data_IF_575599594068
#
_entry.id   IF_575599594068
#
_cell.length_a   1.000
_cell.length_b   1.000
_cell.length_c   1.000
_cell.angle_alpha   90.00
_cell.angle_beta   90.00
_cell.angle_gamma   90.00
#
_symmetry.space_group_name_H-M   'P 1'
#
loop_
_entity.id
_entity.type
_entity.pdbx_description
1 polymer ?
#
# COMPACT_ATOMS: atom_id res chain seq x y z
N UNK A 1 16.77 -21.59 -13.06
CA UNK A 1 16.10 -20.02 -12.81
C UNK A 1 16.02 -19.24 -11.04
N UNK A 2 16.14 -18.96 -11.01
CA UNK A 2 16.47 -18.45 -9.20
C UNK A 2 14.68 -18.03 -8.71
N UNK A 3 13.68 -18.31 -8.02
CA UNK A 3 13.11 -17.96 -7.79
C UNK A 3 12.30 -16.67 -7.22
N UNK A 4 11.18 -16.06 -7.81
CA UNK A 4 11.06 -14.52 -7.25
C UNK A 4 11.18 -14.71 -5.94
N UNK A 5 11.03 -14.83 -4.69
CA UNK A 5 11.68 -14.86 -3.67
C UNK A 5 12.89 -15.17 -3.67
N UNK A 6 13.94 -15.57 -4.25
CA UNK A 6 15.04 -15.33 -4.44
C UNK A 6 15.71 -14.24 -5.30
N UNK A 7 15.14 -13.60 -6.34
CA UNK A 7 15.34 -12.16 -6.85
C UNK A 7 14.69 -11.01 -6.00
N UNK A 8 13.64 -11.52 -5.05
CA UNK A 8 13.24 -10.49 -3.99
C UNK A 8 14.44 -9.95 -2.89
N UNK A 9 14.59 -11.44 -2.32
CA UNK A 9 15.60 -11.48 -1.38
C UNK A 9 16.81 -10.65 -1.70
N UNK A 10 17.21 -11.20 -3.06
CA UNK A 10 18.85 -10.74 -3.08
C UNK A 10 18.81 -9.27 -3.77
N UNK A 11 17.71 -8.60 -3.98
CA UNK A 11 17.24 -6.97 -4.42
C UNK A 11 17.19 -6.30 -3.49
N UNK A 12 16.75 -6.63 -2.22
CA UNK A 12 16.83 -6.38 -0.96
C UNK A 12 17.99 -6.07 -0.13
N UNK A 13 18.65 -7.54 -0.18
CA UNK A 13 20.01 -7.51 0.27
C UNK A 13 21.24 -7.10 0.10
N UNK A 14 21.08 -6.52 -1.75
CA UNK A 14 21.99 -6.24 -2.00
C UNK A 14 22.03 -5.65 -3.19
N UNK A 15 21.47 -4.48 -3.26
CA UNK A 15 20.99 -3.14 -4.07
C UNK A 15 21.77 -2.80 -5.30
N UNK A 16 22.97 -3.21 -5.37
CA UNK A 16 24.06 -3.17 -6.35
C UNK A 16 24.47 -4.58 -7.00
N UNK A 17 23.42 -5.20 -6.95
CA UNK A 17 23.22 -6.31 -7.38
C UNK A 17 22.64 -6.08 -9.13
N UNK A 18 21.93 -5.34 -9.32
CA UNK A 18 21.40 -4.83 -10.50
C UNK A 18 21.15 -3.37 -10.47
N UNK A 19 21.96 -2.52 -11.27
CA UNK A 19 22.42 -0.58 -11.01
C UNK A 19 20.83 -0.46 -11.82
N UNK A 20 20.64 -1.09 -12.96
CA UNK A 20 18.84 -0.28 -13.32
C UNK A 20 17.60 -0.78 -12.25
N UNK A 21 17.85 -1.90 -11.75
CA UNK A 21 16.70 -2.18 -10.74
C UNK A 21 16.99 -0.95 -9.51
N UNK A 22 17.88 -0.84 -8.69
CA UNK A 22 18.44 0.12 -8.20
C UNK A 22 18.04 1.73 -8.07
N UNK A 23 18.55 1.96 -9.44
CA UNK A 23 18.08 3.58 -10.17
C UNK A 23 16.72 3.17 -10.24
N UNK A 24 15.83 2.60 -10.82
CA UNK A 24 14.47 2.21 -10.46
C UNK A 24 13.69 3.03 -8.98
N UNK A 25 14.23 1.84 -8.48
CA UNK A 25 13.87 1.92 -6.92
C UNK A 25 14.04 3.40 -6.44
N UNK A 26 15.46 3.92 -6.60
CA UNK A 26 15.42 5.48 -5.97
C UNK A 26 14.53 6.06 -6.87
N UNK A 27 14.69 6.17 -8.28
CA UNK A 27 13.98 6.97 -8.95
C UNK A 27 12.57 7.34 -8.31
N UNK A 28 11.75 6.27 -8.41
CA UNK A 28 10.24 5.77 -7.66
C UNK A 28 10.16 6.26 -6.45
N UNK A 29 11.10 6.18 -5.37
CA UNK A 29 10.95 6.76 -4.06
C UNK A 29 10.86 8.32 -4.26
N UNK A 30 12.21 8.64 -4.96
CA UNK A 30 12.37 10.56 -4.86
C UNK A 30 11.35 10.82 -5.49
N UNK A 31 10.72 10.14 -6.50
CA UNK A 31 9.59 10.61 -7.16
C UNK A 31 8.28 10.85 -6.61
N UNK A 32 8.25 9.85 -6.11
CA UNK A 32 6.84 9.92 -4.50
C UNK A 32 7.20 11.26 -3.15
N UNK A 33 8.46 10.95 -3.11
CA UNK A 33 8.76 12.39 -2.18
C UNK A 33 8.80 13.64 -2.27
N UNK A 34 9.46 13.55 -3.94
CA UNK A 34 8.87 15.25 -4.55
C UNK A 34 7.24 15.35 -4.48
N UNK A 35 6.60 14.53 -4.95
CA UNK A 35 5.20 14.63 -5.40
C UNK A 35 4.45 15.29 -3.06
N UNK A 36 5.01 14.38 -2.90
CA UNK A 36 4.67 14.54 -1.26
C UNK A 36 4.65 16.19 -1.32
N UNK A 37 5.93 16.42 -1.34
CA UNK A 37 6.76 18.28 -0.85
C UNK A 37 6.23 18.46 -2.08
N UNK A 38 6.21 18.71 -3.16
CA UNK A 38 5.48 19.75 -4.31
C UNK A 38 3.89 20.09 -3.44
N UNK A 39 3.00 18.99 -3.64
CA UNK A 39 1.34 18.97 -3.53
C UNK A 39 1.59 19.64 -1.82
N UNK A 40 2.05 19.56 -0.94
CA UNK A 40 2.15 20.37 0.26
C UNK A 40 1.92 21.69 -0.08
N UNK A 41 2.84 22.44 -0.96
CA UNK A 41 3.15 23.82 -0.84
C UNK A 41 1.98 24.26 -2.44
N UNK A 42 1.29 23.69 -3.27
CA UNK A 42 0.75 23.96 -3.76
C UNK A 42 -1.09 24.46 -3.20
N UNK A 43 -2.01 24.99 -3.53
CA UNK A 43 -3.10 25.47 -4.03
C UNK A 43 -3.80 23.91 -4.93
N UNK A 44 -5.32 23.85 -4.74
CA UNK A 44 -5.55 22.46 -4.99
C UNK A 44 -5.87 22.61 -6.44
N UNK A 45 -6.23 23.74 -7.11
CA UNK A 45 -5.69 23.87 -8.46
C UNK A 45 -4.50 23.50 -9.29
N UNK A 46 -3.26 24.02 -8.19
CA UNK A 46 -2.29 23.51 -8.38
C UNK A 46 -1.67 21.90 -8.46
N UNK A 47 -2.11 21.56 -7.28
CA UNK A 47 -2.35 19.77 -7.38
C UNK A 47 -3.04 18.97 -8.26
N UNK A 48 -4.25 19.78 -8.29
CA UNK A 48 -4.90 19.26 -9.80
C UNK A 48 -4.33 18.70 -11.23
N UNK A 49 -3.28 20.13 -11.10
CA UNK A 49 -2.69 19.99 -12.87
C UNK A 49 -1.46 19.10 -12.39
N UNK A 50 -0.60 19.41 -11.86
CA UNK A 50 0.64 18.73 -11.36
C UNK A 50 0.57 16.99 -11.35
N UNK A 51 -0.05 16.58 -10.46
CA UNK A 51 -0.72 15.24 -9.92
C UNK A 51 -0.51 14.15 -11.14
N UNK A 52 -1.72 14.52 -12.64
CA UNK A 52 -1.40 13.63 -13.40
C UNK A 52 -0.32 13.42 -14.06
N UNK A 53 0.37 13.80 -14.11
CA UNK A 53 1.93 13.76 -14.43
C UNK A 53 2.91 12.83 -13.85
N UNK A 54 2.77 13.26 -12.37
CA UNK A 54 3.88 12.59 -11.73
C UNK A 54 2.86 11.07 -11.10
N UNK A 55 2.04 11.14 -11.34
CA UNK A 55 1.71 9.81 -10.92
C UNK A 55 1.78 9.07 -12.64
N UNK A 56 1.45 9.13 -13.67
CA UNK A 56 2.02 8.56 -14.81
C UNK A 56 3.13 8.40 -14.59
N UNK A 57 3.78 9.12 -14.57
CA UNK A 57 5.51 8.55 -14.15
C UNK A 57 5.85 7.78 -13.02
N UNK A 58 5.17 8.00 -12.25
CA UNK A 58 5.32 6.71 -11.06
C UNK A 58 4.75 5.27 -11.92
N UNK A 59 3.56 5.57 -12.39
CA UNK A 59 3.39 4.11 -12.84
C UNK A 59 4.79 3.62 -13.97
N UNK A 60 4.87 4.16 -14.75
CA UNK A 60 5.62 4.25 -15.84
C UNK A 60 7.09 3.25 -15.02
N UNK A 61 7.54 4.01 -14.30
CA UNK A 61 8.93 3.78 -13.77
C UNK A 61 8.68 2.18 -13.10
N UNK A 62 7.09 1.95 -12.40
CA UNK A 62 6.23 0.64 -11.62
C UNK A 62 6.79 -0.51 -12.69
N UNK A 63 5.73 -0.34 -14.22
CA UNK A 63 6.39 -0.83 -15.49
C UNK A 63 7.82 -1.34 -15.76
N UNK A 64 8.75 -0.33 -15.95
CA UNK A 64 9.74 -0.64 -16.17
C UNK A 64 10.65 -2.01 -15.31
N UNK A 65 10.34 -1.07 -14.11
CA UNK A 65 10.68 -1.68 -13.04
C UNK A 65 10.39 -3.53 -12.68
N UNK A 66 8.86 -3.88 -12.70
CA UNK A 66 8.12 -5.19 -12.67
C UNK A 66 9.06 -5.51 -14.92
N UNK A 67 9.23 -5.22 -15.23
CA UNK A 67 10.02 -5.66 -16.88
C UNK A 67 11.45 -5.92 -16.49
N UNK A 68 12.30 -5.89 -15.66
CA UNK A 68 13.39 -6.22 -15.28
C UNK A 68 13.21 -7.31 -14.14
N UNK A 69 12.58 -6.88 -13.24
CA UNK A 69 11.79 -8.51 -11.94
C UNK A 69 11.05 -9.33 -11.95
N UNK A 70 9.85 -9.24 -12.91
CA UNK A 70 8.23 -9.53 -13.31
C UNK A 70 7.50 -8.78 -11.95
N UNK A 71 6.30 -8.50 -12.16
CA UNK A 71 5.49 -7.41 -11.59
C UNK A 71 5.26 -7.89 -10.05
N UNK A 72 5.16 -9.27 -9.47
CA UNK A 72 5.08 -9.81 -7.99
C UNK A 72 6.36 -8.81 -7.22
N UNK A 73 7.83 -9.44 -8.23
CA UNK A 73 8.67 -8.91 -7.36
C UNK A 73 8.53 -7.58 -7.32
N UNK A 74 8.78 -6.29 -8.57
CA UNK A 74 8.24 -5.21 -8.51
C UNK A 74 7.75 -4.49 -7.67
N UNK A 75 6.46 -4.97 -7.10
CA UNK A 75 5.52 -4.57 -6.22
C UNK A 75 6.01 -4.33 -4.99
N UNK A 76 6.24 -5.85 -5.05
CA UNK A 76 6.97 -6.45 -3.54
C UNK A 76 8.28 -5.36 -3.22
N UNK A 77 9.10 -4.73 -4.01
CA UNK A 77 10.12 -3.88 -4.15
C UNK A 77 9.64 -2.16 -3.57
N UNK A 78 8.73 -2.50 -4.46
CA UNK A 78 8.18 -0.91 -4.52
C UNK A 78 7.17 -0.64 -2.37
N UNK A 79 6.38 -1.81 -2.54
CA UNK A 79 5.81 -1.76 -0.81
C UNK A 79 7.29 -1.65 0.28
N UNK A 80 8.05 -2.20 0.06
CA UNK A 80 9.09 -2.12 1.26
C UNK A 80 9.39 -1.10 1.43
N UNK A 81 9.55 -0.35 0.04
CA UNK A 81 10.50 1.19 -0.30
C UNK A 81 9.61 1.61 0.22
N UNK A 82 8.40 1.65 0.28
CA UNK A 82 7.53 2.85 0.64
C UNK A 82 7.58 2.79 2.27
N UNK A 83 7.35 1.52 2.70
CA UNK A 83 7.26 1.39 4.37
C UNK A 83 8.47 2.22 4.55
N UNK A 84 9.88 1.58 4.16
CA UNK A 84 11.35 2.40 4.80
C UNK A 84 11.27 4.05 4.37
N UNK A 85 11.05 4.34 3.31
CA UNK A 85 11.13 5.53 3.02
C UNK A 85 10.00 6.41 4.00
N UNK A 86 8.83 6.06 4.04
CA UNK A 86 7.44 6.73 4.32
C UNK A 86 6.81 7.41 2.99
N UNK A 87 7.37 7.70 2.01
CA UNK A 87 6.88 8.34 0.70
C UNK A 87 5.99 6.90 0.29
N UNK A 88 4.63 7.48 0.22
CA UNK A 88 3.56 6.12 -0.25
C UNK A 88 2.36 7.49 -0.64
N UNK A 89 1.82 7.08 -1.36
CA UNK A 89 0.72 7.52 -2.15
C UNK A 89 -0.79 7.60 -0.60
N UNK A 90 -0.50 6.67 -0.04
CA UNK A 90 -1.35 6.68 0.79
C UNK A 90 -1.67 7.73 1.73
N UNK A 91 -0.63 9.01 1.52
CA UNK A 91 -0.42 10.29 2.24
C UNK A 91 -0.81 11.15 1.88
N UNK A 92 -1.44 11.33 0.57
CA UNK A 92 -2.48 12.13 -0.27
C UNK A 92 -3.95 12.24 0.89
N UNK A 93 -4.41 13.16 0.02
CA UNK A 93 -5.88 13.34 0.55
C UNK A 93 -6.90 12.64 -0.35
N UNK A 94 -8.20 12.20 -0.02
CA UNK A 94 -9.31 11.26 -0.85
C UNK A 94 -8.92 12.27 -2.14
N UNK A 95 -9.19 13.66 -2.43
CA UNK A 95 -9.60 14.30 -3.79
C UNK A 95 -8.86 13.96 -4.56
N UNK A 96 -7.56 13.88 -4.34
CA UNK A 96 -5.78 13.62 -5.00
C UNK A 96 -6.04 12.73 -5.23
N UNK A 97 -5.99 10.98 -4.67
CA UNK A 97 -5.90 9.64 -4.84
C UNK A 97 -7.29 9.27 -5.83
N UNK A 98 -8.85 10.29 -5.84
CA UNK A 98 -9.72 9.79 -6.67
C UNK A 98 -9.59 10.91 -8.19
N UNK A 99 -8.80 11.85 -8.04
CA UNK A 99 -7.74 12.25 -9.58
C UNK A 99 -6.98 10.97 -9.83
N UNK A 100 -6.08 10.77 -8.98
CA UNK A 100 -5.05 9.55 -9.54
C UNK A 100 -5.58 8.51 -10.41
N UNK A 101 -6.45 7.63 -9.31
CA UNK A 101 -7.84 7.04 -9.90
C UNK A 101 -7.78 7.30 -11.33
N UNK A 102 -8.92 8.22 -11.68
CA UNK A 102 -9.01 8.45 -12.88
C UNK A 102 -7.94 8.69 -13.87
N UNK A 103 -7.04 9.11 -13.75
CA UNK A 103 -5.70 8.72 -14.36
C UNK A 103 -5.52 7.50 -14.93
N UNK A 104 -4.89 6.76 -13.55
CA UNK A 104 -4.56 5.26 -13.99
C UNK A 104 -5.57 4.38 -14.74
N UNK A 105 -7.19 4.52 -14.37
CA UNK A 105 -8.40 3.94 -15.07
C UNK A 105 -7.70 4.51 -17.21
N UNK A 106 -7.57 5.72 -17.20
CA UNK A 106 -7.35 5.84 -18.37
C UNK A 106 -6.02 5.44 -19.11
N UNK A 107 -4.86 5.17 -18.03
CA UNK A 107 -3.67 4.50 -18.57
C UNK A 107 -3.62 3.48 -18.82
N UNK A 108 -5.10 2.73 -18.19
CA UNK A 108 -4.90 1.17 -18.36
C UNK A 108 -5.60 0.47 -20.35
N UNK A 109 -6.56 1.75 -19.98
CA UNK A 109 -6.70 2.04 -21.73
C UNK A 109 -5.82 2.66 -23.28
N UNK A 110 -5.13 2.89 -22.53
CA UNK A 110 -4.15 3.76 -23.35
C UNK A 110 -2.59 2.66 -23.74
N UNK A 111 -2.21 1.97 -22.60
CA UNK A 111 -1.01 1.04 -23.01
C UNK A 111 -1.13 -0.11 -24.14
N UNK A 112 0.16 -0.25 -24.62
CA UNK A 112 0.04 -1.19 -25.04
C UNK A 112 0.14 -2.43 -25.30
N UNK A 113 0.88 -2.78 -23.85
CA UNK A 113 1.96 -3.70 -23.51
C UNK A 113 0.82 -4.79 -22.36
N UNK A 114 0.71 -5.91 -21.72
CA UNK A 114 -0.01 -6.60 -21.60
C UNK A 114 0.37 -6.23 -19.62
N UNK A 115 1.70 -5.62 -19.44
CA UNK A 115 2.67 -5.92 -18.47
C UNK A 115 2.33 -4.55 -17.99
N UNK A 116 2.08 -3.21 -18.93
CA UNK A 116 1.92 -2.37 -18.24
C UNK A 116 0.24 -1.96 -17.89
N UNK A 117 -0.73 -2.97 -18.63
CA UNK A 117 -2.12 -2.72 -18.36
C UNK A 117 -2.08 -3.31 -16.93
N UNK A 118 -0.91 -4.33 -16.77
CA UNK A 118 -0.98 -5.09 -15.33
C UNK A 118 -1.16 -4.02 -14.38
N UNK A 119 -0.26 -3.88 -14.37
CA UNK A 119 0.79 -2.66 -13.35
C UNK A 119 -0.30 -1.12 -13.04
N UNK A 120 -0.83 -0.92 -14.11
CA UNK A 120 -1.89 0.50 -14.41
C UNK A 120 -3.26 0.20 -13.58
N UNK A 121 -3.46 -1.10 -13.58
CA UNK A 121 -4.61 -1.72 -12.85
C UNK A 121 -4.60 -1.73 -11.72
N UNK A 122 -3.39 -2.76 -11.03
CA UNK A 122 -3.08 -2.72 -9.69
C UNK A 122 -2.95 -1.52 -9.13
N UNK A 123 -2.01 -0.57 -9.55
CA UNK A 123 -1.86 1.02 -8.85
C UNK A 123 -3.54 1.70 -8.92
N UNK A 124 -4.81 1.07 -10.04
CA UNK A 124 -5.71 1.39 -9.42
C UNK A 124 -6.51 1.35 -8.36
N UNK A 125 -6.35 -0.50 -8.51
CA UNK A 125 -7.27 -1.12 -7.48
C UNK A 125 -6.46 -0.54 -6.04
N UNK A 126 -4.87 -0.15 -5.76
CA UNK A 126 -4.60 0.26 -4.45
C UNK A 126 -5.35 1.57 -4.11
N UNK A 127 -5.34 2.41 -5.15
CA UNK A 127 -6.07 3.39 -4.80
C UNK A 127 -7.57 3.62 -4.54
N UNK A 128 -8.18 2.17 -4.86
CA UNK A 128 -9.41 1.81 -4.40
C UNK A 128 -9.23 1.60 -3.07
N UNK A 129 -8.59 0.60 -2.66
CA UNK A 129 -8.02 0.03 -1.53
C UNK A 129 -7.50 1.00 -0.28
N UNK A 130 -6.64 2.27 -0.78
CA UNK A 130 -6.80 3.10 0.50
C UNK A 130 -7.54 4.17 0.66
N UNK A 131 -8.59 4.27 -0.63
CA UNK A 131 -9.58 5.55 0.01
C UNK A 131 -10.89 4.52 0.90
N UNK A 132 -11.42 3.13 0.68
CA UNK A 132 -11.82 2.28 1.34
C UNK A 132 -11.57 2.05 3.05
N UNK A 133 -10.28 1.84 3.29
CA UNK A 133 -9.53 1.70 4.13
C UNK A 133 -9.31 2.97 5.05
N UNK A 134 -9.19 3.92 4.28
CA UNK A 134 -9.20 5.03 4.79
C UNK A 134 -11.10 5.44 5.57
N UNK A 135 -11.67 5.24 4.80
CA UNK A 135 -13.17 5.58 5.07
C UNK A 135 -13.42 4.95 5.83
N UNK A 136 -13.25 2.94 5.84
CA UNK A 136 -13.27 2.30 7.24
C UNK A 136 -13.18 2.89 8.00
N UNK A 137 -11.88 3.20 8.17
CA UNK A 137 -11.23 3.19 10.03
C UNK A 137 -11.86 4.77 10.04
N UNK A 138 -12.61 5.98 9.72
CA UNK A 138 -12.97 6.98 9.53
C UNK A 138 -14.95 6.46 9.99
N UNK A 139 -15.09 5.63 9.57
CA UNK A 139 -17.05 5.75 9.98
C UNK A 139 -17.13 4.53 11.07
N UNK A 140 -16.57 3.45 10.91
CA UNK A 140 -16.73 2.26 11.48
C UNK A 140 -15.83 1.71 12.96
N UNK A 141 -15.17 2.95 13.15
CA UNK A 141 -14.52 3.31 14.30
C UNK A 141 -14.00 4.13 14.79
N UNK A 142 -14.51 5.36 14.71
CA UNK A 142 -14.70 6.88 15.54
C UNK A 142 -16.11 6.82 15.74
N UNK A 143 -16.21 5.86 16.95
CA UNK A 143 -17.46 5.41 17.82
C UNK A 143 -17.83 6.77 18.61
N UNK A 144 -17.03 7.70 18.78
CA UNK A 144 -17.32 9.09 19.50
C UNK A 144 -17.40 10.33 18.83
N UNK A 145 -17.14 10.11 17.51
CA UNK A 145 -17.91 11.52 17.03
C UNK A 145 -19.07 12.10 16.41
N UNK A 146 -19.56 12.68 17.30
CA UNK A 146 -20.67 13.19 17.33
C UNK A 146 -21.39 13.55 15.65
N UNK A 147 -20.23 14.28 14.89
CA UNK A 147 -20.60 14.72 13.69
C UNK A 147 -21.51 13.32 12.68
N UNK A 148 -21.00 12.21 13.09
CA UNK A 148 -21.21 10.49 12.77
C UNK A 148 -21.81 9.57 13.77
N UNK A 149 -23.33 9.89 14.28
CA UNK A 149 -23.89 9.41 15.03
C UNK A 149 -24.25 7.74 14.79
N UNK A 150 -24.52 6.99 15.16
CA UNK A 150 -24.29 5.60 15.29
C UNK A 150 -25.57 5.19 14.36
N UNK A 151 -26.89 5.66 14.40
CA UNK A 151 -27.48 5.68 13.92
C UNK A 151 -27.41 5.95 12.39
N UNK A 152 -26.55 6.45 11.80
CA UNK A 152 -26.80 6.32 10.36
C UNK A 152 -25.60 6.09 9.77
N UNK A 153 -24.36 5.50 10.58
CA UNK A 153 -23.08 4.82 9.98
C UNK A 153 -23.13 3.65 9.24
N UNK A 154 -24.43 2.78 9.03
CA UNK A 154 -24.37 2.11 8.43
C UNK A 154 -24.92 2.34 6.87
N UNK A 155 -26.08 3.18 6.98
CA UNK A 155 -26.50 3.52 5.86
C UNK A 155 -25.32 4.24 4.86
N UNK A 156 -24.64 5.19 5.55
CA UNK A 156 -23.12 5.90 5.28
C UNK A 156 -22.31 4.98 4.35
N UNK A 157 -22.37 3.48 5.16
CA UNK A 157 -21.19 3.02 4.23
C UNK A 157 -21.71 2.14 3.52
N UNK A 158 -22.72 1.65 3.23
CA UNK A 158 -23.57 1.38 2.18
C UNK A 158 -23.72 2.62 0.79
N UNK A 159 -24.10 3.95 1.48
CA UNK A 159 -24.22 5.04 0.26
C UNK A 159 -22.99 4.93 -0.37
N UNK A 160 -21.83 5.02 0.27
CA UNK A 160 -19.99 5.02 -0.10
C UNK A 160 -20.20 3.67 -1.16
N UNK A 161 -20.39 2.41 -1.34
CA UNK A 161 -20.41 1.22 -2.44
C UNK A 161 -19.10 0.96 -1.41
N UNK A 162 -18.49 0.56 -0.43
CA UNK A 162 -17.45 0.72 0.38
C UNK A 162 -17.13 -1.13 0.08
N UNK A 163 -18.26 -1.85 1.03
CA UNK A 163 -17.84 -3.28 0.48
C UNK A 163 -17.44 -4.09 -1.05
N UNK A 164 -18.88 -3.57 -1.83
CA UNK A 164 -18.59 -4.16 -3.38
C UNK A 164 -17.25 -3.62 -3.31
N UNK A 165 -16.68 -2.66 -3.71
CA UNK A 165 -15.83 -1.61 -4.17
C UNK A 165 -14.43 -2.96 -3.88
N UNK A 166 -13.96 -2.40 -2.55
CA UNK A 166 -13.06 -3.58 -2.19
C UNK A 166 -12.99 -4.91 -2.18
N UNK A 167 -14.65 -5.47 -2.05
CA UNK A 167 -14.06 -6.85 -2.57
C UNK A 167 -13.88 -6.98 -4.10
N UNK A 168 -14.33 -6.22 -5.18
CA UNK A 168 -14.27 -6.40 -6.49
C UNK A 168 -12.47 -5.95 -6.93
N UNK A 169 -12.30 -4.92 -6.16
CA UNK A 169 -10.34 -4.58 -5.93
C UNK A 169 -9.80 -5.67 -5.78
N UNK A 170 -10.35 -6.49 -4.76
CA UNK A 170 -9.12 -7.24 -4.15
C UNK A 170 -9.71 -8.52 -5.36
N UNK A 171 -10.82 -8.97 -5.67
CA UNK A 171 -10.56 -10.33 -6.92
C UNK A 171 -9.94 -10.07 -8.05
N UNK A 172 -10.11 -8.43 -8.75
CA UNK A 172 -8.92 -8.03 -9.82
C UNK A 172 -7.57 -8.43 -9.33
N UNK A 173 -6.84 -7.47 -8.08
CA UNK A 173 -5.49 -7.72 -7.85
C UNK A 173 -5.05 -9.67 -7.33
N UNK A 174 -6.09 -9.98 -6.91
CA UNK A 174 -5.54 -12.07 -6.31
C UNK A 174 -5.96 -12.23 -7.58
N UNK A 175 -6.37 -12.07 -8.65
CA UNK A 175 -6.60 -12.12 -9.81
C UNK A 175 -5.05 -12.53 -10.43
N UNK A 176 -4.60 -11.25 -10.55
CA UNK A 176 -3.33 -11.51 -11.10
C UNK A 176 -1.84 -11.87 -9.83
N UNK A 177 -1.99 -11.60 -9.08
CA UNK A 177 -0.84 -11.76 -7.97
C UNK A 177 -0.89 -12.72 -6.76
N UNK A 178 -2.09 -13.82 -6.70
CA UNK A 178 -2.47 -14.28 -5.54
C UNK A 178 -3.18 -14.03 -4.63
N UNK A 179 -3.62 -14.87 -3.84
CA UNK A 179 -4.33 -14.39 -2.48
C UNK A 179 -2.93 -13.67 -1.26
N UNK A 180 -1.87 -13.95 -1.13
CA UNK A 180 -0.97 -14.16 -0.12
C UNK A 180 -0.34 -12.78 -0.64
N UNK A 181 0.15 -12.57 -1.68
CA UNK A 181 1.09 -11.44 -2.01
C UNK A 181 -0.48 -9.90 -2.11
N UNK A 182 -1.75 -10.25 -2.39
CA UNK A 182 -2.16 -9.49 -2.70
C UNK A 182 -2.71 -9.17 -0.88
N UNK A 183 -2.60 -9.50 -0.09
CA UNK A 183 -3.21 -9.42 1.51
C UNK A 183 -1.87 -8.75 1.56
N UNK A 184 -0.58 -9.02 1.44
CA UNK A 184 0.29 -8.60 1.80
C UNK A 184 0.32 -7.16 1.78
N UNK A 185 0.09 -7.30 0.37
CA UNK A 185 0.31 -5.19 -0.31
C UNK A 185 -0.77 -4.25 0.04
N UNK A 186 -2.30 -5.21 0.01
CA UNK A 186 -3.69 -4.36 1.02
C UNK A 186 -2.95 -4.10 2.66
N UNK A 187 -2.48 -4.81 2.91
CA UNK A 187 -1.94 -4.85 4.24
C UNK A 187 -1.59 -3.57 4.76
N UNK A 188 0.04 -3.70 3.86
CA UNK A 188 0.92 -2.24 4.17
C UNK A 188 0.14 -1.17 3.41
N UNK A 189 -0.01 -1.19 2.47
CA UNK A 189 -0.99 0.26 2.18
C UNK A 189 -1.98 0.99 2.80
N UNK A 190 -3.08 0.11 3.71
CA UNK A 190 -3.82 0.53 4.98
C UNK A 190 -2.97 0.75 5.85
N UNK A 191 -1.62 0.55 6.25
CA UNK A 191 -1.08 0.96 7.02
C UNK A 191 -0.18 2.10 6.76
N UNK A 192 0.16 2.71 5.98
CA UNK A 192 0.87 3.44 5.38
C UNK A 192 0.02 4.81 5.42
N UNK A 193 -1.14 4.99 5.69
CA UNK A 193 -2.59 5.51 5.57
C UNK A 193 -2.20 6.83 6.43
N UNK A 194 -1.89 8.26 6.26
CA UNK A 194 -1.88 8.82 6.82
C UNK A 194 -3.08 9.49 7.59
N UNK A 195 -4.08 9.51 7.48
CA UNK A 195 -5.53 9.34 7.83
C UNK A 195 -6.23 8.54 8.79
N UNK A 196 -5.64 7.26 8.75
CA UNK A 196 -6.08 6.15 9.05
C UNK A 196 -6.60 6.45 10.41
N UNK A 197 -7.55 5.69 11.40
CA UNK A 197 -7.72 5.65 12.49
C UNK A 197 -6.76 4.67 13.11
N UNK A 198 -6.59 5.27 14.53
CA UNK A 198 -5.78 4.35 15.00
C UNK A 198 -6.34 4.08 16.49
N UNK A 199 -6.57 3.05 16.34
CA UNK A 199 -6.73 2.28 17.97
C UNK A 199 -6.24 2.50 18.69
N UNK A 200 -6.20 3.74 19.73
CA UNK A 200 -5.56 4.58 20.95
C UNK A 200 -5.07 2.94 21.95
N UNK A 201 -4.37 3.43 22.25
CA UNK A 201 -4.11 2.36 23.50
C UNK A 201 -4.51 2.88 24.73
N UNK A 202 -6.20 2.43 24.58
CA UNK A 202 -7.00 2.59 26.17
C UNK A 202 -7.19 1.18 26.38
N UNK A 203 -8.11 1.40 27.86
CA UNK A 203 -9.10 0.23 27.69
C UNK A 203 -10.40 0.13 26.96
N UNK A 204 -10.65 0.84 26.68
CA UNK A 204 -12.30 1.08 25.90
C UNK A 204 -11.68 0.23 24.39
N UNK A 205 -10.44 -0.05 24.16
CA UNK A 205 -10.33 -0.49 22.58
C UNK A 205 -9.18 -1.68 22.98
N UNK A 206 -9.09 -2.10 23.82
CA UNK A 206 -8.00 -3.26 24.53
C UNK A 206 -8.70 -4.44 23.86
N UNK A 207 -9.83 -4.96 23.91
CA UNK A 207 -10.57 -6.07 23.54
C UNK A 207 -10.55 -6.23 21.87
N UNK A 208 -10.78 -4.86 21.12
CA UNK A 208 -10.72 -4.94 19.78
C UNK A 208 -9.11 -5.27 19.33
N UNK A 209 -8.38 -5.10 19.82
CA UNK A 209 -6.58 -4.75 19.67
C UNK A 209 -6.64 -6.13 19.85
N UNK A 210 -7.08 -6.77 21.10
CA UNK A 210 -6.45 -8.51 20.64
C UNK A 210 -7.48 -9.25 20.32
N UNK A 211 -8.38 -9.20 20.01
CA UNK A 211 -9.77 -10.50 19.40
C UNK A 211 -9.10 -9.99 17.75
N UNK A 212 -9.50 -8.50 17.25
CA UNK A 212 -10.00 -8.61 16.29
C UNK A 212 -9.07 -9.07 15.16
N UNK A 213 -7.44 -9.50 15.28
CA UNK A 213 -6.97 -9.93 14.22
C UNK A 213 -7.32 -11.41 13.83
N UNK A 214 -7.28 -11.94 14.75
CA UNK A 214 -8.21 -13.58 15.74
C UNK A 214 -8.97 -13.94 14.33
N UNK A 215 -10.07 -12.69 14.29
CA UNK A 215 -11.39 -13.13 14.08
C UNK A 215 -10.99 -12.85 12.23
N UNK A 216 -10.18 -12.52 12.00
CA UNK A 216 -10.23 -12.69 10.41
C UNK A 216 -9.55 -13.88 9.38
N UNK A 217 -9.60 -14.88 10.20
CA UNK A 217 -8.68 -15.67 9.51
C UNK A 217 -7.58 -15.76 8.89
N UNK A 218 -6.74 -14.50 9.01
CA UNK A 218 -5.71 -14.14 8.19
C UNK A 218 -4.15 -15.07 8.71
N UNK A 219 -3.37 -15.67 8.40
CA UNK A 219 -2.04 -16.27 8.04
C UNK A 219 -1.51 -15.27 9.79
N UNK A 220 -0.80 -16.33 10.53
CA UNK A 220 -0.37 -15.90 11.69
C UNK A 220 0.84 -15.02 11.26
N UNK A 221 1.93 -14.99 10.37
CA UNK A 221 2.72 -13.73 10.11
C UNK A 221 1.75 -12.63 9.78
N UNK A 222 0.85 -12.40 9.49
CA UNK A 222 -0.13 -11.83 8.78
C UNK A 222 -0.62 -11.01 10.13
N UNK A 223 -1.31 -11.81 10.63
CA UNK A 223 -1.04 -11.54 12.46
C UNK A 223 -0.44 -10.52 12.82
N UNK A 224 1.03 -11.33 13.13
CA UNK A 224 1.90 -10.74 13.79
C UNK A 224 2.62 -9.37 13.25
N UNK A 225 2.45 -9.26 12.38
CA UNK A 225 2.70 -7.85 11.53
C UNK A 225 1.42 -7.01 11.95
N UNK A 226 0.41 -7.03 12.23
CA UNK A 226 -0.41 -6.20 12.57
C UNK A 226 -0.41 -5.77 14.04
N UNK A 227 -0.19 -6.52 14.54
CA UNK A 227 0.05 -6.50 16.00
C UNK A 227 1.18 -5.72 16.37
N UNK A 228 2.33 -5.71 15.53
CA UNK A 228 3.45 -4.80 15.72
C UNK A 228 3.09 -3.55 15.26
N UNK A 229 2.09 -3.95 14.22
CA UNK A 229 2.03 -1.83 13.80
C UNK A 229 1.17 -1.17 15.07
N UNK A 230 0.22 -2.12 15.54
CA UNK A 230 -0.24 -1.03 16.65
C UNK A 230 0.68 -0.83 17.71
N UNK A 231 1.47 -2.03 18.09
CA UNK A 231 2.40 -1.77 18.97
C UNK A 231 3.64 -0.52 18.36
N UNK A 232 3.44 0.01 17.46
CA UNK A 232 4.49 1.30 16.79
C UNK A 232 3.75 2.33 17.10
N UNK A 233 2.17 2.19 17.09
CA UNK A 233 1.35 3.24 17.28
C UNK A 233 0.97 3.69 18.05
N UNK A 234 1.19 2.83 19.19
CA UNK A 234 1.24 2.72 20.54
C UNK A 234 2.55 3.77 20.87
N UNK A 235 3.60 3.15 20.40
CA UNK A 235 4.51 4.39 21.09
C UNK A 235 5.08 5.67 20.32
N UNK A 236 4.53 5.97 19.21
CA UNK A 236 4.35 6.95 18.59
C UNK A 236 3.39 7.84 18.79
N UNK A 237 2.25 7.61 19.57
CA UNK A 237 1.23 8.28 20.13
C UNK A 237 1.75 8.75 21.33
N UNK A 238 3.05 7.45 22.20
CA UNK A 238 3.52 8.21 23.28
C UNK A 238 5.17 9.04 23.32
N UNK A 239 5.01 9.49 22.25
CA UNK A 239 6.10 10.49 21.38
C UNK A 239 7.55 9.59 21.35
N UNK A 240 7.29 8.60 20.98
CA UNK A 240 8.78 7.93 20.79
C UNK A 240 9.35 8.79 19.61
N UNK A 241 10.73 8.94 20.07
CA UNK A 241 11.10 10.17 18.50
C UNK A 241 12.73 9.26 18.36
N UNK A 242 13.48 10.05 17.28
CA UNK A 242 14.65 9.89 16.64
C UNK A 242 15.19 7.57 16.54
N UNK A 243 16.42 7.81 17.13
CA UNK A 243 16.53 6.23 17.20
C UNK A 243 15.51 5.08 17.37
N UNK A 244 14.80 5.37 18.54
CA UNK A 244 13.71 4.73 19.05
C UNK A 244 12.62 3.98 18.26
N UNK A 245 11.93 5.56 17.56
CA UNK A 245 11.30 5.52 16.36
C UNK A 245 11.87 4.54 14.88
N UNK A 246 13.32 4.81 14.85
CA UNK A 246 13.88 4.18 13.74
C UNK A 246 13.87 2.58 13.81
N UNK A 247 14.28 2.01 14.97
CA UNK A 247 14.44 1.03 15.45
C UNK A 247 13.06 -0.41 15.46
N UNK A 248 12.28 0.47 15.72
CA UNK A 248 10.64 -0.05 15.74
C UNK A 248 10.20 0.30 13.99
N UNK A 249 10.58 1.09 13.52
CA UNK A 249 10.62 0.68 11.92
C UNK A 249 11.16 -0.31 11.14
N UNK A 250 12.40 -0.37 11.74
CA UNK A 250 13.17 -1.42 11.01
C UNK A 250 12.67 -2.82 11.13
N UNK A 251 12.10 -3.03 12.70
CA UNK A 251 11.45 -4.32 13.17
C UNK A 251 10.27 -4.45 12.10
N UNK A 252 9.29 -3.49 12.02
CA UNK A 252 8.20 -3.51 11.23
C UNK A 252 8.73 -4.03 10.00
N UNK A 253 9.96 -3.14 9.22
CA UNK A 253 10.14 -3.58 7.68
C UNK A 253 10.54 -4.97 7.56
N UNK A 254 11.20 -5.59 8.49
CA UNK A 254 11.91 -7.17 8.27
C UNK A 254 10.90 -7.94 8.37
N UNK A 255 9.78 -7.54 9.35
CA UNK A 255 8.55 -8.19 9.48
C UNK A 255 7.86 -8.58 7.68
N UNK A 256 7.67 -7.17 7.32
CA UNK A 256 7.01 -7.12 5.89
C UNK A 256 7.69 -7.77 4.91
N UNK A 257 9.41 -7.62 5.10
CA UNK A 257 10.29 -8.40 3.88
C UNK A 257 9.86 -9.82 3.92
N UNK A 258 9.77 -10.60 5.11
CA UNK A 258 9.56 -11.78 5.37
C UNK A 258 8.27 -12.29 5.07
N UNK A 259 7.43 -11.73 4.91
CA UNK A 259 5.54 -11.81 4.64
C UNK A 259 5.53 -11.80 2.72
N UNK A 260 6.53 -10.66 2.52
CA UNK A 260 6.35 -10.65 0.87
C UNK A 260 7.19 -11.85 0.36
N UNK A 261 8.56 -11.85 1.06
CA UNK A 261 8.84 -13.31 0.94
C UNK A 261 8.36 -14.44 0.30
N UNK A 262 7.72 -14.80 1.49
CA UNK A 262 6.67 -16.01 1.54
C UNK A 262 5.89 -15.95 0.55
N UNK A 263 5.03 -14.59 0.77
CA UNK A 263 4.34 -14.25 -0.92
C UNK A 263 4.26 -14.98 -1.83
N UNK A 264 5.65 -14.34 -2.12
CA UNK A 264 6.18 -14.49 -3.57
C UNK A 264 6.19 -15.87 -3.89
N UNK A 265 6.58 -16.98 -2.90
CA UNK A 265 6.89 -18.18 -3.54
C UNK A 265 5.30 -18.81 -3.70
N UNK A 266 4.15 -18.57 -3.67
CA UNK A 266 2.52 -18.90 -3.88
C UNK A 266 2.20 -17.99 -5.38
N UNK A 267 2.93 -17.04 -5.50
CA UNK A 267 2.51 -16.14 -6.02
C UNK A 267 2.09 -16.79 -7.67
N UNK A 268 1.21 -16.38 -8.47
CA UNK A 268 1.05 -16.90 -9.99
C UNK A 268 2.05 -16.84 -11.01
N UNK A 269 2.32 -17.50 -11.98
CA UNK A 269 3.59 -17.46 -12.92
C UNK A 269 3.18 -16.27 -13.30
N UNK A 270 2.53 -16.35 -14.05
CA UNK A 270 1.82 -14.61 -14.35
C UNK A 270 2.41 -13.59 -14.46
N UNK A 271 2.78 -13.17 -12.31
CA UNK A 271 3.11 -12.39 -12.22
C UNK A 271 4.36 -12.38 -11.86
N UNK A 272 4.78 -13.27 -11.76
CA UNK A 272 6.53 -13.73 -11.75
C UNK A 272 7.25 -13.38 -13.13
N UNK A 273 6.67 -13.61 -14.46
CA UNK A 273 7.03 -13.31 -15.61
C UNK A 273 7.91 -12.22 -15.84
N UNK A 274 9.07 -11.70 -15.55
CA UNK A 274 9.73 -10.41 -15.83
C UNK A 274 10.53 -11.03 -16.77
N UNK A 275 10.41 -11.71 -18.20
CA UNK A 275 10.79 -11.59 -19.43
C UNK A 275 9.87 -11.57 -20.64
N UNK A 276 9.77 -10.82 -21.72
CA UNK A 276 9.43 -10.29 -22.73
C UNK A 276 10.43 -9.48 -23.49
#
# INVERSE_FOLDING_TARGET
MPSAREIFLAQVRTPDLDDDVDELRRDLTNLKQEALQQVEQLDDDGKQRVMPGLYEQMVTLEVQLAGHVGLGVALALSVLDEHHSGASLSRFDRELREKMNEIGTDLVGKHGSRLAKMVATIEVQRLVWRHSHEFMSWLAFRRGDERYPAADRLERLDAFGVQPRLLEARSVVMGMLGVRLSAAIEGADRFMLSNRWRLADSPEHALERYVWPILSYMPAPTVRIERARWELDTKADAGIEGGELEAERAKMAGLLEAQLADALEEAPESAMAGTF
#
